data_IF_298367408223
#
_entry.id   IF_298367408223
#
_cell.length_a   1.000
_cell.length_b   1.000
_cell.length_c   1.000
_cell.angle_alpha   90.00
_cell.angle_beta   90.00
_cell.angle_gamma   90.00
#
_symmetry.space_group_name_H-M   'P 1'
#
loop_
_entity.id
_entity.type
_entity.pdbx_description
1 polymer ?
#
# COMPACT_ATOMS: atom_id res chain seq x y z
N UNK A 1 7.94 -12.85 3.52
CA UNK A 1 7.71 -13.57 2.29
C UNK A 1 8.21 -12.43 1.23
N UNK A 2 7.91 -12.56 0.07
CA UNK A 2 7.93 -11.89 -1.26
C UNK A 2 6.83 -11.90 -2.27
N UNK A 3 6.23 -10.66 -2.72
CA UNK A 3 5.60 -10.32 -3.61
C UNK A 3 6.19 -9.73 -4.62
N UNK A 4 5.41 -9.64 -5.78
CA UNK A 4 5.45 -8.71 -7.16
C UNK A 4 4.76 -8.60 -7.92
N UNK A 5 4.71 -7.32 -8.67
CA UNK A 5 4.07 -7.16 -9.38
C UNK A 5 4.50 -5.87 -10.41
N UNK A 6 3.83 -6.08 -11.78
CA UNK A 6 4.19 -5.40 -13.19
C UNK A 6 4.57 -3.68 -12.84
N UNK A 7 5.35 -3.12 -13.16
CA UNK A 7 5.35 -1.74 -13.02
C UNK A 7 4.13 -0.94 -13.27
N UNK A 8 3.59 -0.38 -13.07
CA UNK A 8 2.57 -0.02 -13.85
C UNK A 8 3.13 2.00 -14.55
N UNK A 9 2.91 1.56 -15.86
CA UNK A 9 3.36 2.75 -16.80
C UNK A 9 2.57 4.06 -16.22
N UNK A 10 1.31 4.25 -16.19
CA UNK A 10 0.09 4.54 -15.58
C UNK A 10 -0.80 4.25 -14.79
N UNK A 11 -1.22 5.01 -14.03
CA UNK A 11 -2.45 3.82 -12.79
C UNK A 11 -3.17 4.47 -13.55
N UNK A 12 -4.32 3.20 -14.68
CA UNK A 12 -5.34 3.16 -15.59
C UNK A 12 -6.66 2.68 -14.88
N UNK A 13 -7.54 3.57 -14.98
CA UNK A 13 -8.81 3.31 -14.67
C UNK A 13 -9.51 1.80 -15.07
N UNK A 14 -9.71 1.00 -14.16
CA UNK A 14 -9.90 -0.35 -14.30
C UNK A 14 -8.91 -1.34 -14.61
N UNK A 15 -8.16 -0.58 -15.11
CA UNK A 15 -6.82 -1.90 -15.26
C UNK A 15 -6.40 -2.47 -13.68
N UNK A 16 -6.16 -3.92 -14.14
CA UNK A 16 -5.91 -4.67 -12.90
C UNK A 16 -4.66 -5.08 -12.93
N UNK A 17 -3.85 -5.12 -11.97
CA UNK A 17 -2.41 -5.30 -11.63
C UNK A 17 -2.12 -6.23 -10.39
N UNK A 18 -1.78 -7.20 -11.24
CA UNK A 18 -1.43 -8.08 -10.84
C UNK A 18 -0.64 -9.05 -9.56
N UNK A 19 -1.05 -8.74 -8.51
CA UNK A 19 0.02 -9.21 -7.25
C UNK A 19 0.38 -10.85 -6.72
N UNK A 20 1.49 -10.58 -7.44
CA UNK A 20 2.13 -12.58 -7.45
C UNK A 20 2.90 -12.83 -6.13
N UNK A 21 2.94 -14.16 -5.77
CA UNK A 21 3.76 -14.48 -4.83
C UNK A 21 5.32 -14.56 -5.44
N UNK A 22 6.35 -15.06 -4.73
CA UNK A 22 7.45 -15.75 -5.33
C UNK A 22 7.47 -16.53 -6.00
N UNK A 23 6.10 -18.04 -5.63
CA UNK A 23 6.62 -18.61 -6.42
C UNK A 23 5.48 -18.49 -7.59
N UNK A 24 5.00 -17.42 -7.76
CA UNK A 24 4.60 -17.13 -8.87
C UNK A 24 2.75 -17.32 -9.10
N UNK A 25 1.94 -17.47 -7.24
CA UNK A 25 0.99 -17.90 -7.31
C UNK A 25 -0.03 -16.17 -7.24
N UNK A 26 -1.02 -16.12 -8.01
CA UNK A 26 -1.74 -15.21 -7.70
C UNK A 26 -1.92 -14.96 -5.99
N UNK A 27 -1.50 -13.65 -5.58
CA UNK A 27 -1.68 -12.97 -4.10
C UNK A 27 -3.34 -12.16 -4.65
N UNK A 28 -3.56 -11.69 -5.25
CA UNK A 28 -4.39 -10.84 -5.42
C UNK A 28 -4.37 -9.76 -6.68
N UNK A 29 -5.60 -8.71 -6.68
CA UNK A 29 -5.57 -7.67 -7.72
C UNK A 29 -5.72 -6.31 -7.74
N UNK A 30 -4.69 -5.66 -8.08
CA UNK A 30 -4.93 -3.93 -7.37
C UNK A 30 -5.72 -3.39 -8.47
N UNK A 31 -6.39 -2.60 -8.72
CA UNK A 31 -7.52 -1.63 -9.33
C UNK A 31 -7.86 -0.41 -9.24
N UNK A 32 -7.48 0.35 -9.96
CA UNK A 32 -7.81 1.70 -9.81
C UNK A 32 -8.97 2.17 -9.99
N UNK A 33 -10.09 2.68 -9.46
CA UNK A 33 -11.09 3.27 -9.64
C UNK A 33 -10.94 5.07 -9.83
N UNK A 34 -12.14 6.06 -10.27
CA UNK A 34 -11.93 6.99 -10.26
C UNK A 34 -11.86 7.63 -8.94
N UNK A 35 -12.29 7.35 -7.58
CA UNK A 35 -11.95 7.68 -6.65
C UNK A 35 -11.50 6.93 -5.62
N UNK A 36 -10.85 5.44 -6.11
CA UNK A 36 -9.77 4.58 -4.95
C UNK A 36 -8.56 3.89 -5.49
N UNK A 37 -8.22 3.27 -5.18
CA UNK A 37 -6.84 2.23 -5.58
C UNK A 37 -7.29 1.03 -4.95
N UNK A 38 -7.87 -0.09 -5.44
CA UNK A 38 -8.23 -1.09 -4.28
C UNK A 38 -7.87 -2.34 -4.57
N UNK A 39 -7.62 -3.06 -3.53
CA UNK A 39 -6.92 -4.58 -3.51
C UNK A 39 -8.02 -5.60 -3.01
N UNK A 40 -8.24 -6.47 -4.04
CA UNK A 40 -8.53 -7.61 -4.36
C UNK A 40 -7.92 -8.57 -3.77
N UNK A 41 -8.76 -9.23 -2.89
CA UNK A 41 -8.40 -11.27 -2.97
C UNK A 41 -9.67 -11.82 -4.12
N UNK A 42 -8.44 -12.72 -4.90
CA UNK A 42 -8.95 -13.27 -5.58
C UNK A 42 -9.57 -14.90 -5.11
N UNK A 43 -10.80 -15.33 -5.70
CA UNK A 43 -11.68 -16.42 -4.55
C UNK A 43 -10.24 -17.80 -5.36
N UNK A 44 -10.46 -18.38 -4.03
CA UNK A 44 -10.00 -19.93 -4.32
C UNK A 44 -9.96 -20.85 -4.96
N UNK A 45 -9.56 -21.56 -6.26
CA UNK A 45 -9.65 -21.88 -7.29
C UNK A 45 -10.71 -23.47 -6.64
N UNK A 46 -10.64 -23.77 -5.40
CA UNK A 46 -11.08 -25.05 -4.85
C UNK A 46 -12.57 -24.98 -3.95
N UNK A 47 -13.16 -23.71 -3.92
CA UNK A 47 -14.43 -23.52 -2.92
C UNK A 47 -15.26 -23.60 -3.95
N UNK A 48 -16.16 -24.45 -4.04
CA UNK A 48 -17.70 -24.81 -4.41
C UNK A 48 -18.83 -23.72 -4.32
N UNK A 49 -18.16 -22.18 -3.48
CA UNK A 49 -19.01 -21.03 -3.26
C UNK A 49 -18.20 -20.37 -4.51
N UNK A 50 -19.31 -20.02 -5.09
CA UNK A 50 -18.88 -19.05 -6.21
C UNK A 50 -18.58 -17.42 -4.67
N UNK A 51 -17.37 -17.63 -4.74
CA UNK A 51 -17.35 -16.11 -3.76
C UNK A 51 -16.80 -15.12 -5.04
N UNK A 52 -17.60 -14.05 -5.26
CA UNK A 52 -17.11 -12.65 -5.89
C UNK A 52 -15.55 -12.24 -5.18
N UNK A 53 -15.19 -11.89 -5.74
CA UNK A 53 -13.66 -10.83 -6.22
C UNK A 53 -14.12 -10.12 -4.50
N UNK A 54 -13.50 -10.38 -3.43
CA UNK A 54 -13.65 -9.69 -1.96
C UNK A 54 -12.67 -8.57 -1.92
N UNK A 55 -13.10 -7.09 -2.13
CA UNK A 55 -12.30 -6.22 -1.69
C UNK A 55 -11.52 -6.23 0.03
N UNK A 56 -10.41 -6.06 0.22
CA UNK A 56 -10.16 -6.42 1.55
C UNK A 56 -9.40 -4.94 1.66
N UNK A 57 -9.03 -3.94 0.59
CA UNK A 57 -8.39 -3.11 0.77
C UNK A 57 -8.49 -1.62 0.25
N UNK A 58 -8.63 -0.59 0.75
CA UNK A 58 -8.49 0.55 -0.87
C UNK A 58 -7.67 1.89 -0.21
N UNK A 59 -7.16 2.83 -1.25
CA UNK A 59 -6.65 3.48 -1.17
C UNK A 59 -7.30 4.59 -1.21
N UNK A 60 -7.30 5.93 -0.80
CA UNK A 60 -8.72 7.21 -0.91
C UNK A 60 -7.14 8.54 -0.93
N UNK A 61 -7.36 9.58 -1.56
CA UNK A 61 -6.67 10.63 -1.17
C UNK A 61 -8.04 11.81 -0.85
N UNK A 62 -7.86 12.26 0.78
CA UNK A 62 -8.76 12.66 1.68
C UNK A 62 -8.44 14.19 1.88
N UNK A 63 -9.05 15.19 1.57
CA UNK A 63 -9.31 16.60 2.32
C UNK A 63 -9.57 16.68 3.50
N UNK A 64 -9.35 17.09 4.74
CA UNK A 64 -9.70 17.62 5.57
C UNK A 64 -9.71 16.86 6.67
N UNK A 65 -8.87 15.33 6.59
CA UNK A 65 -8.95 14.07 7.44
C UNK A 65 -9.40 14.19 8.95
N UNK A 66 -10.34 13.54 9.49
CA UNK A 66 -9.96 13.77 11.07
C UNK A 66 -10.22 14.62 12.03
N UNK A 67 -9.43 15.70 11.83
CA UNK A 67 -8.86 17.25 12.16
C UNK A 67 -8.00 18.22 11.93
N UNK A 68 -7.19 17.31 10.60
CA UNK A 68 -6.45 18.44 9.69
C UNK A 68 -7.06 19.40 8.27
N UNK A 69 -6.63 20.55 8.12
CA UNK A 69 -6.67 20.71 7.04
C UNK A 69 -6.28 20.62 5.84
N UNK A 70 -5.66 19.45 5.62
CA UNK A 70 -3.99 18.96 4.92
C UNK A 70 -4.71 17.87 4.22
N UNK A 71 -4.14 17.85 2.92
CA UNK A 71 -5.00 16.36 2.35
C UNK A 71 -3.99 15.09 2.91
N UNK A 72 -4.22 14.44 2.70
CA UNK A 72 -4.06 12.29 3.58
C UNK A 72 -4.08 11.62 2.82
N UNK A 73 -3.30 10.67 2.34
CA UNK A 73 -3.33 9.62 1.66
C UNK A 73 -3.80 8.70 2.68
N UNK A 74 -5.42 7.84 2.90
CA UNK A 74 -5.66 7.08 3.75
C UNK A 74 -6.08 5.68 3.14
N UNK A 75 -5.02 5.06 3.78
CA UNK A 75 -5.40 3.44 3.45
C UNK A 75 -7.42 2.85 4.65
N UNK A 76 -7.79 2.07 4.32
CA UNK A 76 -9.11 1.74 4.45
C UNK A 76 -8.40 -0.01 5.01
N UNK A 77 -8.59 -0.26 5.58
CA UNK A 77 -8.82 -2.26 6.02
C UNK A 77 -10.14 -2.26 6.07
N UNK A 78 -10.66 -3.08 5.16
CA UNK A 78 -12.46 -3.17 5.20
C UNK A 78 -12.72 -4.64 5.76
N UNK A 79 -11.37 -5.26 5.98
CA UNK A 79 -11.58 -6.86 6.30
C UNK A 79 -11.84 -6.60 8.28
N UNK A 80 -10.77 -5.62 8.97
CA UNK A 80 -10.80 -5.19 10.24
C UNK A 80 -11.39 -3.75 10.95
N UNK A 81 -12.36 -3.24 9.68
CA UNK A 81 -13.32 -1.66 10.08
C UNK A 81 -12.18 -0.61 10.53
N UNK A 82 -10.68 -0.38 9.58
CA UNK A 82 -9.95 -0.05 10.60
C UNK A 82 -9.21 1.24 9.21
N UNK A 83 -9.14 2.32 9.53
CA UNK A 83 -8.30 3.51 8.82
C UNK A 83 -6.90 4.17 9.65
N UNK A 84 -6.13 4.26 8.56
CA UNK A 84 -4.73 5.07 8.69
C UNK A 84 -4.29 5.97 7.41
N UNK A 85 -4.39 7.42 8.40
CA UNK A 85 -3.82 7.91 7.23
C UNK A 85 -2.30 8.70 7.44
N UNK A 86 -2.14 8.79 6.37
CA UNK A 86 -0.08 9.44 5.89
C UNK A 86 -0.25 11.10 5.45
N UNK A 87 1.12 11.26 6.47
CA UNK A 87 0.83 12.29 6.38
C UNK A 87 2.23 12.52 5.89
N UNK A 88 3.25 14.08 5.18
CA UNK A 88 4.06 13.88 4.75
C UNK A 88 5.20 14.65 5.93
N UNK A 89 6.17 14.76 6.20
CA UNK A 89 7.33 15.12 7.38
C UNK A 89 7.64 16.28 6.41
N UNK A 90 7.52 17.29 6.23
CA UNK A 90 7.98 18.18 5.54
C UNK A 90 9.30 18.53 6.03
N UNK A 91 10.05 18.48 7.09
CA UNK A 91 11.30 18.53 7.73
C UNK A 91 12.28 17.96 7.61
N UNK A 92 11.96 16.36 6.78
CA UNK A 92 12.71 15.58 6.66
C UNK A 92 13.56 15.43 5.55
N UNK A 93 14.80 15.12 5.62
CA UNK A 93 15.15 15.06 4.46
C UNK A 93 15.21 13.97 3.59
N UNK A 94 14.62 13.07 3.72
CA UNK A 94 14.94 12.06 3.25
C UNK A 94 13.76 12.84 1.87
N UNK A 95 14.31 11.69 0.80
CA UNK A 95 13.13 12.11 -0.63
C UNK A 95 11.64 11.77 -0.34
N UNK A 96 11.54 10.60 0.46
CA UNK A 96 9.67 11.20 1.20
C UNK A 96 10.03 10.28 2.54
N UNK A 97 9.24 11.01 3.34
CA UNK A 97 9.02 10.15 4.75
C UNK A 97 7.61 10.74 4.87
N UNK A 98 6.75 9.46 4.93
CA UNK A 98 5.23 9.60 5.54
C UNK A 98 5.64 9.12 6.72
N UNK A 99 4.26 8.95 7.76
CA UNK A 99 3.82 8.96 9.19
C UNK A 99 2.65 8.97 9.58
N UNK A 100 2.20 7.89 10.02
CA UNK A 100 0.56 8.20 10.62
C UNK A 100 0.48 8.39 11.43
N UNK A 101 -0.42 9.13 12.66
CA UNK A 101 -0.82 10.07 13.46
C UNK A 101 -1.19 9.12 15.19
N UNK A 102 -1.83 7.85 14.22
CA UNK A 102 -2.78 6.65 14.83
C UNK A 102 -1.42 5.93 15.76
N UNK A 103 -1.39 6.78 17.36
CA UNK A 103 -0.28 6.21 17.96
C UNK A 103 -0.11 4.75 18.24
N UNK A 104 -1.39 3.99 18.10
CA UNK A 104 -1.59 2.25 18.31
C UNK A 104 -0.63 1.76 17.21
N UNK A 105 -0.53 2.30 16.17
CA UNK A 105 -0.08 1.67 14.53
C UNK A 105 0.89 2.43 13.72
N UNK A 106 2.17 3.24 14.79
CA UNK A 106 2.93 4.06 14.15
C UNK A 106 3.29 3.15 13.05
N UNK A 107 3.29 3.85 11.62
CA UNK A 107 3.90 3.23 10.71
C UNK A 107 4.81 4.68 10.11
N UNK A 108 5.89 4.33 9.54
CA UNK A 108 6.77 5.41 8.88
C UNK A 108 6.93 4.55 7.47
N UNK A 109 7.26 5.65 6.54
CA UNK A 109 7.24 5.05 4.99
C UNK A 109 8.36 6.24 5.01
N UNK A 110 9.37 5.28 4.14
CA UNK A 110 10.23 6.59 4.18
C UNK A 110 11.54 5.94 2.93
N UNK A 111 11.69 6.82 1.98
CA UNK A 111 12.64 6.98 0.42
C UNK A 111 13.68 7.66 1.02
N UNK A 112 15.01 6.92 0.64
CA UNK A 112 16.27 7.85 0.63
C UNK A 112 16.50 8.72 -0.26
N UNK A 113 16.00 8.34 -1.58
CA UNK A 113 16.22 8.59 -2.87
C UNK A 113 15.17 8.30 -3.78
N UNK A 114 14.89 8.92 -5.04
CA UNK A 114 14.16 8.58 -6.22
C UNK A 114 14.18 7.51 -6.56
N UNK A 115 15.59 6.63 -6.80
CA UNK A 115 15.90 5.22 -7.26
C UNK A 115 15.66 4.14 -6.62
N UNK A 116 15.43 3.82 -5.41
CA UNK A 116 15.91 2.69 -5.17
C UNK A 116 14.95 1.59 -4.30
N UNK A 117 14.44 2.10 -3.14
CA UNK A 117 13.68 1.57 -1.75
C UNK A 117 13.12 2.55 -1.55
N UNK A 118 11.75 1.67 -0.93
CA UNK A 118 10.89 2.76 -0.10
C UNK A 118 11.10 1.50 1.35
N UNK A 119 11.52 1.83 2.28
CA UNK A 119 11.32 1.14 3.28
C UNK A 119 9.67 1.90 4.22
N UNK A 120 9.12 0.72 4.90
CA UNK A 120 8.22 0.55 5.38
C UNK A 120 8.51 -0.01 7.13
N UNK A 121 8.40 0.95 7.83
CA UNK A 121 8.59 0.70 9.48
C UNK A 121 7.25 0.69 10.60
N UNK A 122 7.33 -0.02 11.48
CA UNK A 122 6.50 -0.10 12.31
C UNK A 122 7.12 -0.29 13.49
N UNK A 123 6.68 0.63 14.63
CA UNK A 123 7.59 1.22 15.70
C UNK A 123 8.76 1.28 15.61
N UNK A 124 9.37 1.92 14.41
CA UNK A 124 10.48 2.04 14.43
C UNK A 124 11.03 1.13 13.87
N UNK A 125 11.01 -0.15 13.72
CA UNK A 125 11.47 -1.24 13.28
C UNK A 125 11.23 -1.71 11.65
N UNK A 126 12.02 -1.75 11.37
CA UNK A 126 11.82 -2.60 9.43
C UNK A 126 11.32 -4.06 9.09
N UNK A 127 9.70 -3.70 8.80
CA UNK A 127 8.49 -4.26 8.47
C UNK A 127 8.79 -5.09 7.35
N UNK A 128 8.84 -4.22 6.10
CA UNK A 128 8.85 -4.46 4.92
C UNK A 128 9.70 -3.48 3.85
N UNK A 129 10.05 -4.02 2.98
CA UNK A 129 10.57 -2.68 1.94
C UNK A 129 9.92 -3.29 0.28
N UNK A 130 9.85 -2.24 -0.19
CA UNK A 130 9.67 -2.16 -1.91
C UNK A 130 10.69 -1.48 -2.61
N UNK A 131 11.32 -2.54 -3.54
CA UNK A 131 12.26 -2.20 -4.06
C UNK A 131 11.38 -1.59 -5.95
N UNK A 132 11.42 -0.47 -6.07
CA UNK A 132 11.15 -0.19 -7.58
C UNK A 132 12.49 -0.38 -8.68
N UNK A 133 11.83 -1.18 -9.44
CA UNK A 133 12.27 -1.53 -10.44
C UNK A 133 12.30 -1.27 -11.73
N UNK A 134 13.09 -1.55 -13.30
CA UNK A 134 12.58 -0.49 -14.03
C UNK A 134 10.75 -0.88 -14.60
N UNK A 135 10.70 -2.61 -14.58
CA UNK A 135 9.15 -2.66 -15.39
C UNK A 135 8.75 -3.55 -13.69
N UNK A 136 9.17 -3.34 -12.51
CA UNK A 136 8.88 -4.59 -11.55
C UNK A 136 8.60 -4.25 -10.32
N UNK A 137 8.01 -4.27 -9.29
CA UNK A 137 7.84 -3.71 -8.28
C UNK A 137 8.11 -4.83 -6.99
N UNK A 138 9.03 -4.87 -6.47
CA UNK A 138 9.28 -6.00 -5.61
C UNK A 138 8.95 -5.54 -4.01
N UNK A 139 7.79 -6.70 -3.41
CA UNK A 139 7.56 -6.26 -2.05
C UNK A 139 8.07 -7.13 -1.26
N UNK A 140 9.43 -6.90 0.31
CA UNK A 140 9.76 -8.00 0.56
C UNK A 140 9.24 -7.73 2.44
N UNK A 141 8.22 -8.70 2.77
CA UNK A 141 7.68 -8.63 4.01
C UNK A 141 9.11 -9.16 5.13
N UNK A 142 9.70 -8.62 6.17
CA UNK A 142 10.40 -9.15 7.39
C UNK A 142 9.74 -9.54 8.02
N UNK A 143 9.10 -8.89 8.90
CA UNK A 143 8.52 -9.20 9.83
C UNK A 143 6.67 -9.24 9.71
N UNK A 144 6.35 -10.45 10.06
CA UNK A 144 4.75 -10.37 10.04
C UNK A 144 3.94 -10.26 11.34
N UNK A 145 4.63 -10.26 12.39
CA UNK A 145 4.55 -9.90 13.75
C UNK A 145 3.81 -8.55 13.76
N UNK A 146 3.23 -7.96 12.46
CA UNK A 146 2.84 -6.92 12.60
C UNK A 146 1.19 -6.92 12.94
N UNK A 147 0.69 -5.96 13.28
CA UNK A 147 -1.27 -6.31 13.87
C UNK A 147 -1.39 -5.55 12.30
N UNK A 148 -0.56 -5.22 11.16
CA UNK A 148 -1.19 -4.93 9.80
C UNK A 148 -1.50 -5.57 8.88
N UNK A 149 -2.41 -5.82 8.00
CA UNK A 149 -2.27 -6.51 7.01
C UNK A 149 -1.68 -6.83 5.52
N UNK A 150 -1.50 -7.94 5.48
CA UNK A 150 -1.08 -7.81 3.99
C UNK A 150 -1.26 -7.18 2.63
N UNK A 151 -2.81 -7.02 2.99
CA UNK A 151 -3.17 -5.29 1.72
C UNK A 151 -2.48 -4.27 2.25
N UNK A 152 -1.95 -3.73 3.29
CA UNK A 152 -1.39 -2.34 3.24
C UNK A 152 -0.10 -2.23 2.54
N UNK A 153 0.98 -3.48 2.71
CA UNK A 153 1.97 -3.73 2.10
C UNK A 153 2.03 -4.08 0.55
N UNK A 154 0.63 -4.33 0.15
CA UNK A 154 0.56 -4.57 -1.53
C UNK A 154 0.29 -3.16 -2.09
N UNK A 155 -0.32 -2.56 -0.79
CA UNK A 155 -0.86 -0.85 -1.70
C UNK A 155 0.69 0.31 -1.04
N UNK A 156 1.42 -0.24 -0.39
CA UNK A 156 2.63 0.63 0.02
C UNK A 156 3.25 1.64 -0.86
N UNK A 157 3.35 1.03 -2.41
CA UNK A 157 3.97 1.71 -2.97
C UNK A 157 3.28 2.79 -4.36
N UNK A 158 1.51 2.50 -3.80
CA UNK A 158 0.70 3.28 -3.82
C UNK A 158 0.33 4.33 -3.35
N UNK A 159 0.75 4.08 -2.14
CA UNK A 159 0.91 4.91 -0.95
C UNK A 159 1.62 6.26 -1.40
N UNK A 160 2.87 5.76 -1.67
CA UNK A 160 4.32 6.54 -1.58
C UNK A 160 4.17 7.44 -3.02
N UNK A 161 3.61 7.05 -4.28
CA UNK A 161 3.36 7.65 -5.46
C UNK A 161 2.04 8.35 -5.10
N UNK A 162 1.13 8.51 -4.60
CA UNK A 162 0.00 9.30 -4.11
C UNK A 162 0.10 10.18 -3.38
N UNK A 163 1.38 10.31 -2.25
CA UNK A 163 1.49 11.38 -1.25
C UNK A 163 2.19 12.34 -2.27
N UNK A 164 3.41 11.71 -3.54
CA UNK A 164 3.90 12.30 -4.23
C UNK A 164 3.32 12.93 -5.46
N UNK A 165 2.14 12.91 -5.81
CA UNK A 165 1.58 13.23 -7.17
C UNK A 165 0.23 14.41 -6.40
N UNK A 166 -0.09 13.79 -5.03
CA UNK A 166 -1.03 15.56 -4.35
C UNK A 166 -0.75 16.34 -3.39
N UNK A 167 0.66 16.25 -3.23
CA UNK A 167 1.14 17.15 -2.01
C UNK A 167 2.59 17.96 -2.69
#
# INVERSE_FOLDING_TARGET
>A
MRYYFEKPAALVNKQPVKVNKENGDLAGTIIKSPAKISFFRDAKLFSNERREKQELAALTFEIAWRKGDNAAVVFHDLENDKQLAFYEDETSKDFLHLFTTESEFPIEIIQKDTMDRITILFHGQESAFIIIQDQQILLQLIDENTNVPDSFFFLGYFIAILSKIGL
#
